data_IF_399819113258
#
_entry.id   IF_399819113258
#
_cell.length_a   1.000
_cell.length_b   1.000
_cell.length_c   1.000
_cell.angle_alpha   90.00
_cell.angle_beta   90.00
_cell.angle_gamma   90.00
#
_symmetry.space_group_name_H-M   'P 1'
#
loop_
_entity.id
_entity.type
_entity.pdbx_description
1 polymer ?
#
# COMPACT_ATOMS: atom_id res chain seq x y z
N UNK A 1 41.67 -4.60 72.52
CA UNK A 1 41.55 -3.28 73.04
C UNK A 1 40.50 -2.43 72.45
N UNK A 2 39.72 -2.85 72.97
CA UNK A 2 38.34 -1.56 72.94
C UNK A 2 38.77 -0.47 73.02
N UNK A 3 37.87 1.01 73.02
CA UNK A 3 36.46 0.80 73.57
C UNK A 3 35.43 1.27 71.90
N UNK A 4 34.63 1.65 71.87
CA UNK A 4 33.46 2.16 72.78
C UNK A 4 32.66 3.29 72.22
N UNK A 5 31.31 3.29 71.86
CA UNK A 5 29.97 4.27 71.88
C UNK A 5 30.19 5.24 71.70
N UNK A 6 28.40 5.27 70.60
CA UNK A 6 28.05 6.44 70.41
C UNK A 6 26.77 6.34 69.50
N UNK A 7 26.09 6.51 70.46
CA UNK A 7 24.80 6.87 70.82
C UNK A 7 22.99 6.82 69.54
N UNK A 8 22.01 6.60 69.85
CA UNK A 8 21.88 6.79 68.97
C UNK A 8 20.97 8.19 68.77
N UNK A 9 20.89 8.88 67.44
CA UNK A 9 20.19 9.97 67.28
C UNK A 9 18.44 9.90 67.17
N UNK A 10 17.97 10.31 68.12
CA UNK A 10 16.89 11.21 68.74
C UNK A 10 16.35 12.40 67.49
N UNK A 11 15.68 12.37 66.59
CA UNK A 11 14.90 13.24 66.01
C UNK A 11 13.90 13.82 66.42
N UNK A 12 13.59 13.57 67.75
CA UNK A 12 12.27 14.51 68.49
C UNK A 12 12.64 15.99 68.83
N UNK A 13 12.83 16.88 68.08
CA UNK A 13 13.01 18.46 68.81
C UNK A 13 12.80 19.67 67.04
N UNK A 14 11.39 20.08 67.48
CA UNK A 14 11.20 21.42 67.14
C UNK A 14 9.90 21.18 66.05
N UNK A 15 8.60 21.35 66.02
CA UNK A 15 7.68 21.99 65.84
C UNK A 15 7.95 23.30 66.13
N UNK A 16 8.14 24.17 64.61
CA UNK A 16 7.87 25.62 64.57
C UNK A 16 6.66 25.81 63.50
N UNK A 17 5.62 26.07 63.17
CA UNK A 17 5.09 26.09 62.25
C UNK A 17 5.82 27.67 61.91
N UNK A 18 5.41 26.95 60.24
CA UNK A 18 5.39 27.49 59.22
C UNK A 18 4.35 27.54 58.06
N UNK A 19 3.33 28.44 58.39
CA UNK A 19 1.93 28.24 57.04
C UNK A 19 3.09 28.74 55.86
N UNK A 20 2.53 27.85 55.13
CA UNK A 20 2.97 28.39 53.66
C UNK A 20 1.72 28.83 53.11
N UNK A 21 1.39 30.01 52.73
CA UNK A 21 0.34 29.74 51.61
C UNK A 21 -0.15 28.85 50.73
N UNK A 22 -1.06 28.73 50.81
CA UNK A 22 -1.85 27.91 50.03
C UNK A 22 -2.11 28.32 48.31
N UNK A 23 -1.57 27.45 47.72
CA UNK A 23 -0.82 27.96 46.03
C UNK A 23 -2.22 27.30 45.40
N UNK A 24 -2.79 28.51 44.79
CA UNK A 24 -4.14 28.15 44.15
C UNK A 24 -4.46 27.18 43.13
N UNK A 25 -5.21 26.03 43.66
CA UNK A 25 -5.70 24.93 42.62
C UNK A 25 -5.56 24.96 41.25
N UNK A 26 -5.07 24.81 39.96
CA UNK A 26 -5.31 25.29 38.84
C UNK A 26 -6.78 24.83 39.11
N UNK A 27 -7.47 26.37 38.29
CA UNK A 27 -8.63 26.00 37.58
C UNK A 27 -8.89 25.23 35.99
N UNK A 28 -9.16 24.27 36.04
CA UNK A 28 -9.43 23.02 35.23
C UNK A 28 -10.25 23.96 33.87
N UNK A 29 -10.46 25.76 33.55
CA UNK A 29 -10.99 25.97 32.88
C UNK A 29 -10.37 26.04 31.53
N UNK A 30 -8.90 26.77 31.40
CA UNK A 30 -8.42 27.32 30.60
C UNK A 30 -7.44 26.12 29.84
N UNK A 31 -8.04 26.28 28.43
CA UNK A 31 -7.18 25.28 27.67
C UNK A 31 -5.67 26.16 27.22
N UNK A 32 -4.92 24.94 27.82
CA UNK A 32 -3.44 25.04 27.26
C UNK A 32 -3.35 25.64 26.09
N UNK A 33 -2.53 26.50 25.33
CA UNK A 33 -2.28 26.97 24.13
C UNK A 33 -1.05 26.33 23.79
N UNK A 34 -0.68 24.83 24.36
CA UNK A 34 0.81 24.48 23.67
C UNK A 34 0.13 23.00 23.71
N UNK A 35 -0.78 22.57 23.84
CA UNK A 35 -0.92 20.96 23.40
C UNK A 35 -0.79 20.92 22.06
N UNK A 36 0.62 20.90 21.55
CA UNK A 36 0.68 19.89 20.61
C UNK A 36 -0.09 18.82 20.54
N UNK A 37 -1.32 18.12 19.82
CA UNK A 37 -1.53 16.96 20.02
C UNK A 37 -0.90 16.38 18.59
N UNK A 38 0.13 15.90 20.02
CA UNK A 38 1.04 14.90 18.58
C UNK A 38 -0.45 13.74 18.17
N UNK A 39 -1.10 14.21 17.26
CA UNK A 39 -2.03 12.99 16.25
C UNK A 39 -0.90 12.16 15.82
N UNK A 40 -0.67 11.10 17.14
CA UNK A 40 -0.28 9.69 16.37
C UNK A 40 -1.10 9.33 15.34
N UNK A 41 -0.50 9.75 14.50
CA UNK A 41 -0.65 9.13 12.91
C UNK A 41 -0.46 7.27 13.12
N UNK A 42 -1.10 6.43 13.31
CA UNK A 42 -0.72 5.09 13.88
C UNK A 42 -0.69 4.55 11.80
N UNK A 43 0.53 5.21 11.95
CA UNK A 43 0.97 4.40 10.54
C UNK A 43 0.61 2.72 10.78
N UNK A 44 -0.59 2.22 10.39
CA UNK A 44 -1.34 1.41 9.82
C UNK A 44 -0.31 0.45 8.22
N UNK A 45 0.91 0.83 8.62
CA UNK A 45 2.12 0.58 7.73
C UNK A 45 2.27 -1.31 7.72
N UNK A 46 1.55 -1.54 6.86
CA UNK A 46 2.25 -3.35 6.54
C UNK A 46 1.47 -4.41 6.47
N UNK A 47 -0.26 -3.88 7.09
CA UNK A 47 -1.18 -4.98 7.28
C UNK A 47 -1.62 -5.83 6.03
N UNK A 48 -1.62 -4.36 4.49
CA UNK A 48 -1.68 -5.55 3.41
C UNK A 48 -0.79 -5.65 3.35
N UNK A 49 0.90 -5.57 3.01
CA UNK A 49 1.72 -6.41 2.49
C UNK A 49 1.79 -7.55 3.12
N UNK A 50 1.36 -8.06 4.82
CA UNK A 50 1.24 -8.99 5.42
C UNK A 50 0.39 -9.69 4.62
N UNK A 51 -0.92 -9.15 3.92
CA UNK A 51 -2.13 -9.80 3.61
C UNK A 51 -1.86 -10.48 2.08
N UNK A 52 -0.72 -9.75 1.64
CA UNK A 52 -0.15 -9.89 -0.18
C UNK A 52 0.37 -11.80 0.56
N UNK A 53 1.23 -11.45 1.35
CA UNK A 53 2.25 -12.69 1.09
C UNK A 53 1.75 -13.66 2.06
N UNK A 54 0.70 -13.45 2.95
CA UNK A 54 0.02 -14.74 3.67
C UNK A 54 -1.14 -15.48 2.47
N UNK A 55 -1.51 -14.55 1.43
CA UNK A 55 -2.37 -14.90 0.46
C UNK A 55 -1.25 -15.99 -0.90
N UNK A 56 -0.13 -15.10 -1.17
CA UNK A 56 1.14 -16.20 -1.83
C UNK A 56 1.51 -17.86 -0.91
N UNK A 57 1.61 -18.11 0.77
CA UNK A 57 1.77 -18.86 1.01
C UNK A 57 0.20 -19.93 1.27
N UNK A 58 -0.78 -19.51 1.25
CA UNK A 58 -2.39 -19.78 1.20
C UNK A 58 -2.61 -20.49 -0.37
N UNK A 59 -2.49 -19.79 -1.61
CA UNK A 59 -2.03 -20.32 -2.50
C UNK A 59 -1.77 -21.75 -3.23
N UNK A 60 -0.33 -21.39 -2.48
CA UNK A 60 0.68 -22.93 -2.72
C UNK A 60 0.31 -23.73 -1.56
N UNK A 61 -0.31 -23.52 -0.34
CA UNK A 61 -0.76 -24.71 0.50
C UNK A 61 -2.29 -25.53 -0.34
N UNK A 62 -3.16 -24.38 -0.71
CA UNK A 62 -3.89 -24.72 -2.01
C UNK A 62 -3.33 -25.92 -2.89
N UNK A 63 -2.52 -25.57 -3.71
CA UNK A 63 -1.73 -26.25 -4.55
C UNK A 63 -1.37 -27.46 -4.17
N UNK A 64 -0.65 -27.04 -3.10
CA UNK A 64 -0.06 -29.08 -2.58
C UNK A 64 -1.50 -29.79 -1.85
N UNK A 65 -2.74 -29.52 -1.55
CA UNK A 65 -4.00 -29.91 -0.85
C UNK A 65 -4.84 -30.50 -2.25
N UNK A 66 -4.14 -30.42 -3.27
CA UNK A 66 -5.07 -30.62 -4.44
C UNK A 66 -5.39 -32.00 -4.61
N UNK A 67 -4.50 -32.86 -4.49
CA UNK A 67 -4.75 -34.35 -4.69
C UNK A 67 -5.54 -34.91 -3.98
N UNK A 68 -6.62 -35.76 -4.57
CA UNK A 68 -7.87 -37.10 -4.12
C UNK A 68 -9.06 -36.57 -3.93
N UNK A 69 -9.86 -35.65 -4.74
CA UNK A 69 -11.15 -35.93 -4.67
C UNK A 69 -11.71 -34.65 -3.31
N UNK A 70 -10.76 -34.01 -2.66
CA UNK A 70 -10.72 -33.16 -1.51
C UNK A 70 -11.21 -31.15 -2.31
N UNK A 71 -11.20 -31.52 -3.41
CA UNK A 71 -11.78 -30.52 -4.35
C UNK A 71 -12.76 -29.26 -3.65
N UNK A 72 -14.17 -29.94 -3.43
CA UNK A 72 -15.02 -29.49 -2.27
C UNK A 72 -14.46 -28.92 -1.21
N UNK A 73 -14.19 -30.07 -0.35
CA UNK A 73 -13.92 -29.42 1.26
C UNK A 73 -12.88 -28.69 1.44
N UNK A 74 -11.37 -28.91 0.46
CA UNK A 74 -10.36 -28.22 0.65
C UNK A 74 -10.39 -26.33 -0.07
N UNK A 75 -11.32 -26.36 -1.33
CA UNK A 75 -12.30 -25.11 -1.28
C UNK A 75 -12.37 -24.35 -0.29
N UNK A 76 -13.70 -24.67 0.90
CA UNK A 76 -14.40 -23.93 1.50
C UNK A 76 -13.30 -23.72 3.13
N UNK A 77 -12.27 -24.89 2.88
CA UNK A 77 -11.18 -24.50 4.07
C UNK A 77 -9.32 -23.83 3.72
N UNK A 78 -10.17 -23.75 2.55
CA UNK A 78 -8.81 -22.37 2.04
C UNK A 78 -9.36 -21.38 1.92
N UNK A 79 -10.98 -20.98 1.13
CA UNK A 79 -11.36 -19.64 1.32
C UNK A 79 -11.72 -19.02 2.43
N UNK A 80 -11.57 -20.01 3.51
CA UNK A 80 -12.43 -19.42 4.82
C UNK A 80 -10.98 -18.99 5.80
N UNK A 81 -10.06 -19.40 5.66
CA UNK A 81 -8.41 -19.22 5.63
C UNK A 81 -7.84 -18.18 4.65
N UNK A 82 -7.80 -17.95 3.47
CA UNK A 82 -7.88 -16.76 2.53
C UNK A 82 -8.41 -15.60 2.90
N UNK A 83 -9.78 -15.85 3.37
CA UNK A 83 -10.58 -14.45 3.92
C UNK A 83 -9.99 -13.81 5.65
N UNK A 84 -10.15 -14.88 6.39
CA UNK A 84 -9.36 -14.54 7.76
C UNK A 84 -7.93 -13.71 7.76
N UNK A 85 -7.28 -15.12 6.66
CA UNK A 85 -5.67 -13.93 7.21
C UNK A 85 -5.18 -12.49 5.85
N UNK A 86 -6.14 -12.38 5.09
CA UNK A 86 -6.55 -11.47 4.10
C UNK A 86 -7.21 -10.28 5.07
N UNK A 87 -7.94 -10.42 5.40
CA UNK A 87 -9.33 -9.58 6.23
C UNK A 87 -10.15 -9.53 5.21
N UNK A 88 -10.21 -10.56 4.40
CA UNK A 88 -11.57 -10.47 3.01
C UNK A 88 -13.10 -10.37 3.92
N UNK A 89 -13.86 -9.30 3.56
CA UNK A 89 -15.21 -9.91 3.64
C UNK A 89 -15.57 -10.86 3.05
N UNK A 90 -16.74 -11.54 3.99
CA UNK A 90 -17.28 -13.05 3.59
C UNK A 90 -17.94 -12.94 2.17
N UNK A 91 -18.27 -12.01 1.53
CA UNK A 91 -18.67 -11.72 -0.15
C UNK A 91 -17.82 -11.46 -1.09
N UNK A 92 -16.26 -11.18 -0.47
CA UNK A 92 -15.59 -11.66 -1.49
C UNK A 92 -15.13 -12.43 -2.49
N UNK A 93 -15.46 -12.48 -3.39
CA UNK A 93 -14.95 -14.00 -4.44
C UNK A 93 -13.97 -14.36 -4.84
N UNK A 94 -12.99 -15.32 -4.37
CA UNK A 94 -11.68 -15.78 -5.11
C UNK A 94 -11.95 -16.47 -5.90
N UNK A 95 -11.30 -16.75 -6.91
CA UNK A 95 -11.30 -17.52 -8.03
C UNK A 95 -10.10 -18.04 -8.24
N UNK A 96 -9.54 -19.93 -8.32
CA UNK A 96 -8.75 -20.25 -8.11
C UNK A 96 -8.56 -21.27 -9.39
N UNK A 97 -7.71 -21.27 -9.80
CA UNK A 97 -7.53 -21.90 -11.34
C UNK A 97 -6.06 -22.80 -11.80
N UNK A 98 -6.02 -23.97 -11.60
CA UNK A 98 -4.73 -24.68 -12.14
C UNK A 98 -4.50 -25.18 -13.36
N UNK A 99 -3.93 -24.27 -13.97
CA UNK A 99 -3.85 -24.35 -15.48
C UNK A 99 -2.24 -25.29 -15.42
N UNK A 100 -2.39 -25.86 -17.16
CA UNK A 100 -1.29 -26.78 -17.76
C UNK A 100 -2.06 -28.77 -17.59
N UNK A 101 -1.34 -29.14 -17.96
CA UNK A 101 -1.89 -30.93 -18.54
C UNK A 101 -2.21 -31.12 -17.12
N UNK A 102 -2.56 -32.83 -16.79
CA UNK A 102 -3.33 -33.43 -15.65
C UNK A 102 -2.33 -32.86 -14.46
N UNK A 103 -3.23 -32.85 -13.28
CA UNK A 103 -2.87 -32.09 -12.11
C UNK A 103 -1.90 -33.31 -11.77
N UNK A 104 -2.68 -35.09 -11.59
CA UNK A 104 -1.77 -35.57 -11.14
C UNK A 104 -0.78 -36.04 -11.78
N UNK A 105 -0.36 -35.53 -12.76
CA UNK A 105 0.94 -35.65 -13.56
C UNK A 105 2.12 -34.66 -13.22
N UNK A 106 1.32 -33.27 -12.82
CA UNK A 106 1.73 -32.37 -12.04
C UNK A 106 2.36 -32.74 -10.93
N UNK A 107 1.58 -33.53 -9.87
CA UNK A 107 1.79 -34.16 -8.86
C UNK A 107 3.23 -34.93 -8.53
N UNK A 108 2.64 -35.77 -9.57
CA UNK A 108 4.01 -36.75 -9.43
C UNK A 108 5.80 -36.09 -9.57
N UNK A 109 5.52 -35.22 -10.97
CA UNK A 109 6.53 -34.54 -11.02
C UNK A 109 6.80 -33.39 -10.06
N UNK A 110 6.07 -33.25 -9.07
CA UNK A 110 6.37 -32.16 -7.72
C UNK A 110 6.29 -31.05 -8.22
N UNK A 111 6.20 -30.33 -9.54
CA UNK A 111 5.51 -28.73 -9.66
C UNK A 111 4.63 -29.15 -10.60
N UNK A 112 3.86 -27.34 -10.15
CA UNK A 112 2.56 -27.28 -10.91
C UNK A 112 3.17 -26.25 -12.03
N UNK A 113 2.28 -25.91 -13.10
CA UNK A 113 2.73 -25.57 -14.80
C UNK A 113 2.37 -24.20 -14.63
N UNK A 114 1.11 -24.09 -13.69
CA UNK A 114 0.67 -22.38 -13.54
C UNK A 114 -0.41 -22.41 -12.83
N UNK A 115 -0.30 -21.51 -11.82
CA UNK A 115 -1.40 -20.86 -10.70
C UNK A 115 -2.15 -19.64 -10.99
N UNK A 116 -3.27 -19.77 -11.15
CA UNK A 116 -4.09 -18.68 -11.58
C UNK A 116 -4.68 -17.98 -9.93
N UNK A 117 -4.87 -17.15 -9.81
CA UNK A 117 -5.87 -16.52 -8.40
C UNK A 117 -6.01 -15.02 -8.81
N UNK A 118 -7.90 -15.01 -8.75
CA UNK A 118 -8.56 -13.70 -9.06
C UNK A 118 -9.25 -13.42 -7.57
N UNK A 119 -8.91 -12.34 -7.62
CA UNK A 119 -9.69 -11.77 -5.92
C UNK A 119 -10.59 -10.29 -6.87
N UNK A 120 -11.52 -10.32 -6.66
CA UNK A 120 -12.31 -9.31 -6.82
C UNK A 120 -12.87 -8.00 -6.48
N UNK A 121 -12.35 -8.14 -5.08
CA UNK A 121 -12.20 -6.76 -3.81
C UNK A 121 -10.88 -6.87 -3.16
N UNK A 122 -9.23 -6.69 -3.27
CA UNK A 122 -8.52 -6.96 -1.91
C UNK A 122 -8.08 -5.56 -2.24
N UNK A 123 -8.02 -5.46 -0.74
CA UNK A 123 -7.47 -4.19 -0.14
C UNK A 123 -5.69 -4.20 -0.07
N UNK A 124 -5.64 -3.07 0.00
CA UNK A 124 -4.37 -3.18 -0.09
C UNK A 124 -3.81 -1.52 0.67
N UNK A 125 -3.62 -1.58 1.75
CA UNK A 125 -4.16 -0.03 2.38
C UNK A 125 -5.20 0.19 2.46
N UNK A 126 -5.14 1.93 1.95
CA UNK A 126 -6.56 2.33 1.72
C UNK A 126 -6.93 2.14 0.24
N UNK A 127 -6.38 1.30 -0.73
CA UNK A 127 -6.76 1.08 -2.07
C UNK A 127 -7.65 -0.61 -2.22
N UNK A 128 -8.75 -0.48 -2.82
CA UNK A 128 -9.09 -1.53 -2.87
C UNK A 128 -9.36 -1.99 -4.44
N UNK A 129 -9.62 -3.07 -4.93
CA UNK A 129 -9.30 -2.93 -6.34
C UNK A 129 -9.38 -4.33 -6.44
N UNK A 130 -9.80 -5.27 -8.17
CA UNK A 130 -9.57 -6.21 -8.39
C UNK A 130 -7.85 -6.72 -8.45
N UNK A 131 -7.63 -7.94 -7.77
CA UNK A 131 -6.05 -8.46 -8.16
C UNK A 131 -6.02 -9.68 -8.97
N UNK A 132 -4.87 -9.90 -9.65
CA UNK A 132 -5.36 -11.51 -10.14
C UNK A 132 -3.60 -11.41 -10.54
N UNK A 133 -3.28 -13.00 -9.54
CA UNK A 133 -1.90 -14.04 -9.14
C UNK A 133 -1.70 -14.73 -10.74
N UNK A 134 -0.68 -14.80 -11.23
CA UNK A 134 -0.53 -15.99 -11.94
C UNK A 134 0.93 -16.44 -11.52
N UNK A 135 1.26 -17.59 -11.06
CA UNK A 135 2.13 -17.75 -10.69
C UNK A 135 2.64 -19.10 -11.34
N UNK A 136 3.98 -19.50 -12.07
CA UNK A 136 4.64 -20.10 -12.98
C UNK A 136 5.49 -21.06 -12.11
N UNK A 137 5.80 -22.60 -12.64
CA UNK A 137 6.81 -23.26 -12.04
C UNK A 137 6.42 -23.62 -10.48
N UNK A 138 5.19 -23.44 -9.67
CA UNK A 138 5.25 -23.84 -8.15
C UNK A 138 5.80 -25.09 -7.87
N UNK A 139 6.54 -25.47 -7.30
CA UNK A 139 6.59 -26.12 -6.39
C UNK A 139 6.19 -27.04 -5.09
N UNK A 140 5.64 -28.56 -5.11
CA UNK A 140 5.44 -29.00 -4.02
C UNK A 140 5.90 -28.27 -2.47
N UNK A 141 7.23 -28.61 -2.92
CA UNK A 141 8.12 -27.74 -1.90
C UNK A 141 8.16 -26.81 -1.53
N UNK A 142 7.79 -26.06 -0.23
CA UNK A 142 7.83 -24.45 0.27
C UNK A 142 9.34 -23.59 0.01
N UNK A 143 10.16 -24.76 0.10
CA UNK A 143 11.70 -24.69 0.00
C UNK A 143 11.94 -24.11 -1.04
N UNK A 144 12.00 -24.30 -2.42
CA UNK A 144 12.16 -24.35 -3.48
C UNK A 144 11.34 -22.71 -4.41
N UNK A 145 12.21 -21.99 -4.77
CA UNK A 145 11.41 -21.01 -5.91
C UNK A 145 10.55 -21.63 -6.14
N UNK A 146 9.67 -20.02 -6.69
CA UNK A 146 8.73 -20.66 -7.73
C UNK A 146 9.58 -19.83 -9.31
N UNK A 147 9.31 -20.43 -10.53
CA UNK A 147 9.79 -20.11 -11.57
C UNK A 147 9.57 -18.62 -11.84
N UNK A 148 8.25 -18.06 -11.95
CA UNK A 148 7.94 -16.78 -11.88
C UNK A 148 6.66 -16.40 -11.12
N UNK A 149 6.28 -15.24 -11.17
CA UNK A 149 5.02 -14.71 -10.72
C UNK A 149 4.63 -13.21 -11.02
N UNK A 150 3.18 -13.20 -11.17
CA UNK A 150 2.97 -12.04 -11.67
C UNK A 150 1.47 -11.23 -10.79
N UNK A 151 1.71 -10.15 -10.28
CA UNK A 151 0.10 -9.77 -9.72
C UNK A 151 0.30 -8.55 -10.79
N UNK A 152 -1.25 -8.31 -11.29
CA UNK A 152 -1.72 -7.37 -11.79
C UNK A 152 -3.08 -6.76 -10.92
N UNK A 153 -3.27 -5.61 -10.76
CA UNK A 153 -3.81 -5.02 -9.49
C UNK A 153 -4.54 -3.87 -10.62
N UNK A 154 -5.93 -3.74 -10.57
CA UNK A 154 -6.72 -3.08 -11.03
C UNK A 154 -7.40 -1.76 -9.89
N UNK A 155 -7.46 -0.79 -10.43
CA UNK A 155 -7.94 0.53 -9.66
C UNK A 155 -8.72 0.92 -10.22
N UNK A 156 -10.21 1.70 -10.17
CA UNK A 156 -10.92 1.91 -10.74
C UNK A 156 -10.54 3.55 -10.47
N UNK A 157 -11.49 4.15 -11.02
CA UNK A 157 -10.94 6.39 -10.81
C UNK A 157 -11.59 6.64 -8.90
N UNK A 158 -12.53 6.08 -8.82
CA UNK A 158 -13.07 6.42 -7.36
C UNK A 158 -12.04 5.39 -6.26
N UNK A 159 -11.78 4.90 -6.04
CA UNK A 159 -10.91 3.78 -5.28
C UNK A 159 -8.80 4.79 -5.41
N UNK A 160 -8.73 5.14 -7.06
CA UNK A 160 -7.36 5.78 -6.84
C UNK A 160 -8.09 7.32 -6.61
N UNK A 161 -9.18 7.62 -6.79
CA UNK A 161 -9.48 9.08 -5.73
C UNK A 161 -9.56 9.09 -4.00
N UNK A 162 -10.39 8.10 -3.48
CA UNK A 162 -10.10 7.44 -2.11
C UNK A 162 -8.29 7.48 -1.18
N UNK A 163 -7.36 6.96 -1.98
CA UNK A 163 -6.11 6.61 -1.89
C UNK A 163 -5.54 8.10 -2.35
N UNK A 164 -5.53 8.60 -2.88
CA UNK A 164 -5.18 9.79 -3.10
C UNK A 164 -5.39 11.00 -2.57
N UNK A 165 -7.04 10.94 -1.73
CA UNK A 165 -7.10 12.07 -0.36
C UNK A 165 -6.59 11.07 1.06
N UNK A 166 -5.27 10.76 1.22
CA UNK A 166 -5.06 10.40 1.80
C UNK A 166 -3.27 10.50 1.81
N UNK A 167 -3.15 10.93 0.64
CA UNK A 167 -1.60 11.34 0.55
C UNK A 167 -1.36 13.28 -0.18
N UNK A 168 -1.64 13.45 -0.26
CA UNK A 168 -1.98 14.77 -0.38
C UNK A 168 -2.67 15.84 0.12
N UNK A 169 -1.92 16.75 0.19
CA UNK A 169 -3.08 18.15 1.08
C UNK A 169 -3.76 18.66 0.51
N UNK A 170 -3.21 18.81 -1.21
CA UNK A 170 -4.04 19.15 -2.39
C UNK A 170 -5.71 18.63 -1.84
N UNK A 171 -6.98 19.72 -2.06
CA UNK A 171 -8.15 18.98 -2.44
C UNK A 171 -8.02 18.16 -3.79
N UNK A 172 -8.30 16.82 -3.79
CA UNK A 172 -8.74 16.24 -5.46
C UNK A 172 -9.85 16.58 -5.41
N UNK A 173 -10.48 16.77 -6.24
CA UNK A 173 -12.37 17.29 -6.26
C UNK A 173 -12.68 16.24 -7.39
N UNK A 174 -11.50 15.46 -8.43
CA UNK A 174 -12.10 14.40 -9.37
C UNK A 174 -10.97 13.69 -10.28
N UNK A 175 -11.31 12.68 -9.86
CA UNK A 175 -9.96 11.48 -10.89
C UNK A 175 -10.97 10.60 -11.70
N UNK A 176 -10.40 10.88 -13.06
CA UNK A 176 -11.18 10.34 -14.47
C UNK A 176 -9.65 9.68 -15.07
N UNK A 177 -10.32 8.28 -15.61
CA UNK A 177 -9.24 7.40 -16.32
C UNK A 177 -9.95 7.34 -17.54
N UNK A 178 -8.77 8.16 -18.53
CA UNK A 178 -9.65 7.41 -19.58
C UNK A 178 -8.61 7.73 -20.55
N UNK A 179 -8.80 7.21 -22.53
CA UNK A 179 -8.04 7.84 -23.63
C UNK A 179 -6.05 7.55 -23.19
N UNK A 180 -5.77 6.57 -21.99
CA UNK A 180 -4.07 5.66 -21.90
C UNK A 180 -3.85 7.02 -20.49
N UNK A 181 -4.66 7.96 -20.28
CA UNK A 181 -4.18 8.89 -19.16
C UNK A 181 -5.16 9.27 -17.76
N UNK A 182 -4.33 9.61 -16.59
CA UNK A 182 -5.39 9.47 -15.81
C UNK A 182 -5.33 11.33 -15.08
N UNK A 183 -6.28 11.53 -15.10
CA UNK A 183 -6.36 13.15 -15.16
C UNK A 183 -7.44 13.53 -13.45
N UNK A 184 -6.39 13.85 -12.94
CA UNK A 184 -6.47 14.57 -11.68
C UNK A 184 -7.15 16.12 -11.63
N UNK A 185 -8.17 16.19 -11.38
CA UNK A 185 -8.68 17.80 -10.72
C UNK A 185 -8.65 18.14 -9.28
N UNK A 186 -8.48 19.28 -9.31
CA UNK A 186 -8.54 20.27 -8.29
C UNK A 186 -9.09 21.65 -7.94
N UNK A 187 -9.12 22.52 -7.01
CA UNK A 187 -9.22 23.43 -7.29
C UNK A 187 -8.13 24.68 -6.48
N UNK A 188 -7.80 25.58 -7.18
CA UNK A 188 -6.79 26.45 -6.30
C UNK A 188 -7.67 28.19 -6.66
N UNK A 189 -7.30 28.32 -5.10
CA UNK A 189 -8.17 29.64 -5.18
C UNK A 189 -7.21 30.78 -5.19
N UNK A 190 -7.03 31.65 -5.69
CA UNK A 190 -5.72 33.13 -5.62
C UNK A 190 -7.14 34.39 -5.40
N UNK A 191 -6.19 35.44 -4.46
CA UNK A 191 -7.65 36.44 -4.18
C UNK A 191 -8.86 36.40 -4.52
N UNK A 192 -9.43 35.51 -4.03
CA UNK A 192 -10.43 35.37 -3.61
C UNK A 192 -11.46 34.71 -4.67
N UNK A 193 -10.47 34.31 -6.47
CA UNK A 193 -10.67 33.41 -7.01
C UNK A 193 -10.36 32.31 -7.25
N UNK A 194 -11.79 30.89 -6.85
CA UNK A 194 -11.34 29.59 -7.17
C UNK A 194 -11.61 29.06 -8.98
N UNK A 195 -10.37 28.82 -9.42
CA UNK A 195 -10.20 28.49 -10.51
C UNK A 195 -10.02 26.70 -10.52
N UNK A 196 -10.89 25.76 -11.27
CA UNK A 196 -10.62 24.32 -11.19
C UNK A 196 -9.81 24.36 -12.26
N UNK A 197 -8.73 23.14 -11.83
CA UNK A 197 -7.62 23.05 -12.59
C UNK A 197 -7.37 21.28 -12.65
N UNK A 198 -6.88 20.92 -13.91
CA UNK A 198 -7.07 19.26 -14.15
C UNK A 198 -5.92 19.09 -14.89
N UNK A 199 -5.19 18.39 -14.48
CA UNK A 199 -3.69 17.58 -15.01
C UNK A 199 -3.99 16.32 -15.15
N UNK A 200 -3.73 15.83 -16.04
CA UNK A 200 -4.03 14.84 -17.17
C UNK A 200 -1.93 14.02 -17.29
N UNK A 201 -2.21 12.67 -16.82
CA UNK A 201 -0.79 12.18 -16.58
C UNK A 201 -0.99 10.86 -17.54
N UNK A 202 0.20 10.60 -17.73
CA UNK A 202 0.41 9.27 -18.77
C UNK A 202 0.86 8.36 -17.43
N UNK A 203 0.71 7.52 -16.84
CA UNK A 203 1.57 6.31 -15.93
C UNK A 203 2.03 5.57 -16.75
N UNK A 204 3.52 5.36 -16.24
CA UNK A 204 3.90 4.00 -16.96
C UNK A 204 5.12 3.73 -15.56
N UNK A 205 5.86 2.56 -15.81
CA UNK A 205 6.95 1.94 -15.24
C UNK A 205 8.53 2.41 -15.93
N UNK A 206 9.09 2.57 -14.93
CA UNK A 206 10.68 3.31 -15.75
C UNK A 206 11.39 2.62 -14.43
N UNK A 207 12.56 2.27 -14.31
CA UNK A 207 13.39 1.61 -13.68
C UNK A 207 12.71 0.96 -12.63
N UNK A 208 11.44 0.38 -12.50
CA UNK A 208 10.47 -0.16 -11.24
C UNK A 208 10.31 1.08 -10.41
N UNK A 209 10.04 2.15 -11.34
CA UNK A 209 9.57 3.50 -10.61
C UNK A 209 8.12 3.80 -11.22
N UNK A 210 7.31 4.42 -10.51
CA UNK A 210 6.18 4.65 -11.00
C UNK A 210 6.51 5.85 -11.73
N UNK A 211 6.38 6.15 -13.26
CA UNK A 211 6.42 7.31 -13.53
C UNK A 211 5.14 8.15 -14.34
N UNK A 212 5.19 9.02 -14.08
CA UNK A 212 3.53 10.13 -13.92
C UNK A 212 4.44 11.28 -15.42
N UNK A 213 4.18 11.00 -16.08
CA UNK A 213 4.15 12.13 -17.81
C UNK A 213 3.20 13.10 -18.01
N UNK A 214 3.17 14.49 -17.52
CA UNK A 214 2.37 15.17 -18.02
C UNK A 214 1.82 15.33 -19.53
N UNK A 215 0.47 15.24 -19.75
CA UNK A 215 0.33 14.80 -21.61
C UNK A 215 -0.75 16.33 -22.11
N UNK A 216 -1.55 16.69 -20.53
CA UNK A 216 -2.42 17.88 -20.59
C UNK A 216 -2.96 18.76 -19.75
N UNK A 217 -2.86 20.15 -19.81
CA UNK A 217 -3.47 20.60 -18.35
C UNK A 217 -4.70 21.84 -18.70
N UNK A 218 -5.76 21.22 -17.67
CA UNK A 218 -7.27 21.66 -18.34
C UNK A 218 -7.15 23.01 -17.67
N UNK A 219 -7.71 24.47 -17.23
CA UNK A 219 -7.50 25.57 -16.78
C UNK A 219 -9.13 26.16 -17.17
N UNK A 220 -9.74 26.12 -16.06
CA UNK A 220 -11.31 26.73 -16.49
C UNK A 220 -11.46 26.53 -17.61
N UNK A 221 -11.86 24.81 -18.00
CA UNK A 221 -12.57 24.35 -18.76
C UNK A 221 -11.27 24.33 -20.40
N UNK A 222 -10.35 25.20 -20.36
CA UNK A 222 -9.65 25.53 -21.61
C UNK A 222 -9.07 24.32 -21.66
N UNK A 223 -7.95 23.69 -22.16
CA UNK A 223 -7.28 22.15 -22.47
C UNK A 223 -5.78 22.84 -23.09
N UNK A 224 -5.06 22.95 -22.09
CA UNK A 224 -3.19 23.81 -22.73
C UNK A 224 -2.65 22.39 -22.68
N UNK A 225 -1.68 22.56 -24.13
CA UNK A 225 -1.12 21.13 -24.34
C UNK A 225 0.36 21.80 -23.80
N UNK A 226 1.72 20.60 -23.42
CA UNK A 226 2.99 20.91 -23.25
C UNK A 226 3.68 21.34 -24.33
N UNK A 227 3.13 22.11 -25.46
CA UNK A 227 3.98 22.57 -26.27
C UNK A 227 2.97 23.91 -25.88
N UNK A 228 1.62 24.12 -26.09
CA UNK A 228 1.39 25.30 -25.87
C UNK A 228 1.77 25.55 -24.55
N UNK A 229 1.98 25.02 -23.44
CA UNK A 229 2.37 25.61 -22.19
C UNK A 229 3.96 26.34 -22.57
N UNK A 230 4.89 25.73 -23.27
CA UNK A 230 6.19 25.97 -23.18
C UNK A 230 6.45 27.31 -24.27
N UNK A 231 5.03 27.43 -25.11
CA UNK A 231 5.13 28.77 -26.29
C UNK A 231 4.41 30.18 -25.52
N UNK A 232 3.87 30.09 -24.36
CA UNK A 232 3.41 31.18 -23.84
C UNK A 232 4.48 31.45 -22.56
N UNK A 233 5.08 30.31 -21.50
CA UNK A 233 5.76 30.30 -20.57
C UNK A 233 7.14 30.63 -20.95
N UNK A 234 7.57 29.32 -21.52
CA UNK A 234 9.13 29.36 -22.56
C UNK A 234 9.26 28.73 -21.27
N UNK A 235 10.44 28.81 -20.49
CA UNK A 235 11.55 27.33 -20.08
C UNK A 235 10.83 27.35 -18.25
N UNK A 236 10.16 28.03 -17.87
CA UNK A 236 9.46 28.37 -16.67
C UNK A 236 8.40 26.98 -16.51
N UNK A 237 7.94 26.83 -17.49
CA UNK A 237 6.71 25.30 -17.16
C UNK A 237 7.62 24.21 -17.35
N UNK A 238 8.90 23.86 -17.55
CA UNK A 238 9.44 22.81 -17.48
C UNK A 238 9.80 22.07 -16.45
N UNK A 239 9.36 22.40 -14.96
CA UNK A 239 9.37 21.76 -14.35
C UNK A 239 8.59 20.93 -13.58
N UNK A 240 6.73 22.02 -14.32
CA UNK A 240 5.73 21.35 -14.64
C UNK A 240 5.38 20.43 -15.64
N UNK A 241 6.14 20.51 -16.75
CA UNK A 241 6.08 19.22 -17.72
C UNK A 241 6.99 17.95 -17.46
N UNK A 242 7.82 18.28 -16.50
CA UNK A 242 8.57 17.15 -16.38
C UNK A 242 8.13 15.57 -16.18
N UNK A 243 8.63 14.61 -16.17
CA UNK A 243 8.02 13.21 -15.80
C UNK A 243 8.55 13.11 -14.43
N UNK A 244 7.69 12.96 -13.64
CA UNK A 244 7.39 12.81 -12.37
C UNK A 244 8.12 11.48 -11.90
N UNK A 245 8.89 11.25 -11.00
CA UNK A 245 9.39 9.60 -11.17
C UNK A 245 8.87 9.43 -9.73
N UNK A 246 7.98 8.66 -9.09
CA UNK A 246 7.84 8.21 -7.46
C UNK A 246 8.49 6.84 -7.72
N UNK A 247 9.45 6.89 -6.45
CA UNK A 247 9.34 5.30 -5.98
C UNK A 247 8.56 4.70 -5.38
N UNK A 248 8.17 3.69 -5.76
CA UNK A 248 7.17 2.57 -5.57
C UNK A 248 7.96 1.23 -4.73
N UNK A 249 8.92 1.40 -5.11
CA UNK A 249 9.66 -0.07 -4.74
C UNK A 249 9.81 0.00 -3.04
N UNK A 250 9.68 0.66 -2.64
CA UNK A 250 10.23 0.70 -0.88
C UNK A 250 8.74 -0.15 -0.20
N UNK A 251 7.75 0.02 -1.20
CA UNK A 251 6.16 -0.59 -0.43
C UNK A 251 6.18 -2.09 -1.14
N UNK A 252 6.93 -2.20 -2.38
CA UNK A 252 6.90 -3.52 -3.12
C UNK A 252 7.50 -4.53 -2.56
N UNK A 253 7.49 -5.45 -2.58
CA UNK A 253 9.19 -6.80 -2.32
C UNK A 253 10.24 -6.62 -3.16
N UNK A 254 11.01 -7.17 -2.83
CA UNK A 254 12.23 -6.98 -3.67
C UNK A 254 12.27 -8.19 -5.18
N UNK A 255 11.80 -8.83 -4.52
CA UNK A 255 11.83 -10.11 -5.85
C UNK A 255 10.53 -9.67 -6.81
N UNK A 256 9.60 -8.44 -6.42
CA UNK A 256 8.70 -8.63 -7.36
C UNK A 256 8.41 -7.22 -7.58
N UNK A 257 9.55 -6.43 -8.50
CA UNK A 257 9.26 -5.53 -8.77
C UNK A 257 8.68 -4.69 -9.49
N UNK A 258 8.01 -3.59 -9.99
CA UNK A 258 7.25 -2.71 -10.81
C UNK A 258 8.11 -3.42 -11.95
N UNK A 259 6.59 -3.95 -12.77
CA UNK A 259 6.52 -4.25 -14.14
C UNK A 259 6.33 -3.49 -15.24
N UNK A 260 4.79 -3.19 -14.56
CA UNK A 260 3.90 -1.91 -15.92
C UNK A 260 2.84 -1.37 -14.91
N UNK A 261 2.69 -0.03 -15.84
CA UNK A 261 1.81 0.54 -15.43
C UNK A 261 0.81 1.52 -16.68
N UNK A 262 -0.32 0.87 -16.65
CA UNK A 262 -0.84 1.41 -18.11
C UNK A 262 -2.31 1.38 -16.98
N UNK A 263 -2.89 2.75 -18.13
CA UNK A 263 -4.38 2.60 -18.37
C UNK A 263 -4.72 1.71 -19.30
N UNK A 264 -6.22 1.63 -18.37
CA UNK A 264 -7.38 0.16 -19.76
C UNK A 264 -8.82 0.55 -19.31
N UNK A 265 -9.01 1.25 -20.48
CA UNK A 265 -10.70 1.62 -20.21
C UNK A 265 -10.22 2.78 -19.52
N UNK A 266 -10.98 2.21 -18.28
CA UNK A 266 -11.67 3.33 -17.28
C UNK A 266 -11.00 2.90 -16.29
N UNK A 267 -9.74 2.16 -16.04
CA UNK A 267 -9.07 1.27 -15.07
C UNK A 267 -7.85 1.82 -14.90
N UNK A 268 -7.08 1.89 -13.93
CA UNK A 268 -5.71 2.17 -13.84
C UNK A 268 -4.73 0.18 -13.41
N UNK A 269 -4.33 -0.48 -14.56
CA UNK A 269 -3.72 -1.56 -14.33
C UNK A 269 -1.97 -1.30 -13.54
N UNK A 270 -1.95 -1.89 -12.55
CA UNK A 270 -0.63 -2.35 -12.31
C UNK A 270 0.07 -3.63 -12.18
N UNK A 271 0.81 -3.94 -12.70
CA UNK A 271 1.32 -5.32 -12.43
C UNK A 271 2.94 -5.42 -12.29
N UNK A 272 3.02 -6.32 -10.72
CA UNK A 272 4.69 -6.42 -10.70
C UNK A 272 4.93 -7.96 -10.94
N UNK A 273 6.14 -8.24 -11.11
CA UNK A 273 6.78 -9.91 -11.85
C UNK A 273 7.62 -9.67 -11.14
N UNK A 274 8.43 -11.20 -10.95
CA UNK A 274 9.39 -11.56 -10.71
C UNK A 274 9.88 -13.04 -11.07
N UNK A 275 10.59 -13.35 -11.04
CA UNK A 275 11.58 -14.86 -11.40
C UNK A 275 12.22 -15.17 -10.36
N UNK A 276 12.03 -16.47 -10.33
CA UNK A 276 12.99 -17.46 -9.04
C UNK A 276 12.30 -16.54 -7.72
N UNK A 277 11.05 -16.39 -7.39
CA UNK A 277 9.99 -15.65 -6.17
C UNK A 277 10.34 -17.13 -5.25
N UNK A 278 11.15 -16.88 -4.41
CA UNK A 278 11.35 -17.48 -2.80
C UNK A 278 9.95 -17.36 -2.04
N UNK A 279 8.94 -18.09 -1.63
CA UNK A 279 7.97 -17.93 -0.94
C UNK A 279 7.71 -17.82 0.26
N UNK A 280 8.81 -17.13 1.23
CA UNK A 280 8.99 -17.25 2.81
C UNK A 280 8.72 -15.97 3.08
N UNK A 281 8.77 -15.43 4.54
CA UNK A 281 8.68 -14.68 5.11
C UNK A 281 9.41 -13.54 5.16
N UNK A 282 10.64 -13.58 4.33
CA UNK A 282 11.42 -12.58 4.25
C UNK A 282 11.04 -11.76 2.70
N UNK A 283 10.03 -12.30 1.97
CA UNK A 283 9.73 -11.76 0.48
C UNK A 283 8.87 -10.70 1.14
N UNK A 284 8.03 -10.61 1.69
CA UNK A 284 7.54 -9.72 2.23
C UNK A 284 7.72 -8.65 3.22
N UNK A 285 9.12 -9.16 4.00
CA UNK A 285 9.60 -8.28 4.84
C UNK A 285 11.02 -7.19 3.92
N UNK A 286 11.08 -8.36 3.25
CA UNK A 286 12.47 -6.92 1.83
C UNK A 286 12.05 -6.30 1.05
N UNK A 287 11.77 -5.45 1.42
CA UNK A 287 11.53 -4.21 0.56
C UNK A 287 12.74 -3.98 -0.94
N UNK A 288 11.91 -3.43 -1.86
CA UNK A 288 12.92 -3.00 -3.00
C UNK A 288 13.45 -1.34 -2.66
N UNK A 289 14.45 -1.16 -3.26
CA UNK A 289 15.18 0.26 -3.34
C UNK A 289 14.96 1.04 -5.00
N UNK A 290 14.97 2.38 -4.77
CA UNK A 290 14.94 2.95 -6.45
C UNK A 290 16.34 3.53 -6.44
N UNK A 291 16.86 3.31 -7.39
CA UNK A 291 18.20 3.64 -7.68
C UNK A 291 17.98 5.39 -8.00
#
# INVERSE_FOLDING_TARGET
MAPQDGEPYDWNLGRSGRQYPEEPTPNDSDPDPFLFVETDVVRRRGRGWIGLGVFLVIVILIVVALDNGARWYVGNVIESKARSSLSLADSTPVDVKIGGTSVLYQAVTGKFQRVDVAIDKLGVGDLSGKATLTATGVPLSQSKPIDGARVVFVASADELKKLLAGFTTLPVTSVTIASGAVQLGTSITALGVTVPVAIAFVPSAVDGQLALTPRSLVVNGATVTPAGLRATFGAIADPVLATQKVCVAKYLPKQLPLDSVRVKGSSLELAVSGKSVTLNTALLTTKGVCA
#
